data_IF_987735219114
#
_entry.id   IF_987735219114
#
_cell.length_a   1.000
_cell.length_b   1.000
_cell.length_c   1.000
_cell.angle_alpha   90.00
_cell.angle_beta   90.00
_cell.angle_gamma   90.00
#
_symmetry.space_group_name_H-M   'P 1'
#
loop_
_entity.id
_entity.type
_entity.pdbx_description
1 polymer ?
#
# COMPACT_ATOMS: atom_id res chain seq x y z
N UNK A 1 -17.26 -21.17 -46.50
CA UNK A 1 -15.54 -20.61 -46.00
C UNK A 1 -16.14 -19.96 -44.87
N UNK A 2 -16.46 -20.52 -43.21
CA UNK A 2 -16.60 -19.71 -42.48
C UNK A 2 -14.82 -20.16 -42.36
N UNK A 3 -14.49 -19.45 -41.40
CA UNK A 3 -13.02 -19.65 -40.53
C UNK A 3 -11.99 -18.96 -40.45
N UNK A 4 -12.03 -17.01 -40.29
CA UNK A 4 -10.64 -16.44 -39.23
C UNK A 4 -11.86 -15.72 -38.19
N UNK A 5 -11.74 -16.00 -37.20
CA UNK A 5 -12.35 -15.52 -36.25
C UNK A 5 -11.13 -15.68 -35.08
N UNK A 6 -10.25 -14.64 -34.93
CA UNK A 6 -10.25 -14.03 -33.83
C UNK A 6 -8.86 -14.60 -32.77
N UNK A 7 -7.41 -13.64 -32.36
CA UNK A 7 -7.80 -13.46 -31.44
C UNK A 7 -5.97 -12.74 -31.37
N UNK A 8 -5.61 -11.78 -31.40
CA UNK A 8 -4.18 -11.12 -31.28
C UNK A 8 -3.99 -11.18 -29.90
N UNK A 9 -2.71 -12.39 -29.01
CA UNK A 9 -2.90 -12.37 -27.72
C UNK A 9 -2.79 -11.56 -27.21
N UNK A 10 -3.66 -11.03 -26.07
CA UNK A 10 -3.50 -10.25 -25.12
C UNK A 10 -1.91 -10.26 -24.41
N UNK A 11 -1.69 -9.14 -24.79
CA UNK A 11 0.08 -8.83 -24.16
C UNK A 11 1.12 -9.31 -23.72
N UNK A 12 1.74 -9.84 -23.74
CA UNK A 12 2.63 -10.66 -23.39
C UNK A 12 3.42 -9.65 -21.88
N UNK A 13 3.02 -9.90 -20.76
CA UNK A 13 3.56 -9.22 -19.97
C UNK A 13 4.85 -9.58 -19.25
N UNK A 14 5.51 -8.67 -19.49
CA UNK A 14 7.28 -9.38 -19.21
C UNK A 14 6.78 -9.55 -17.41
N UNK A 15 7.81 -10.62 -17.08
CA UNK A 15 7.99 -11.39 -15.95
C UNK A 15 7.84 -10.00 -14.71
N UNK A 16 8.52 -9.05 -14.91
CA UNK A 16 8.83 -7.85 -14.23
C UNK A 16 7.21 -7.40 -13.70
N UNK A 17 6.58 -6.84 -14.77
CA UNK A 17 5.29 -6.52 -14.80
C UNK A 17 4.20 -7.15 -13.91
N UNK A 18 4.67 -8.76 -14.01
CA UNK A 18 3.75 -9.82 -13.52
C UNK A 18 4.33 -9.25 -12.14
N UNK A 19 5.20 -9.37 -11.55
CA UNK A 19 5.83 -9.73 -10.21
C UNK A 19 5.10 -7.82 -9.74
N UNK A 20 5.18 -7.23 -10.53
CA UNK A 20 4.51 -5.62 -9.92
C UNK A 20 3.30 -5.84 -9.99
N UNK A 21 2.31 -6.30 -10.84
CA UNK A 21 0.94 -6.20 -10.72
C UNK A 21 0.89 -7.17 -9.45
N UNK A 22 1.11 -8.49 -9.06
CA UNK A 22 0.76 -9.18 -7.95
C UNK A 22 1.50 -8.80 -6.98
N UNK A 23 2.56 -7.67 -6.64
CA UNK A 23 3.00 -7.17 -5.57
C UNK A 23 1.92 -5.97 -4.77
N UNK A 24 1.43 -5.53 -6.01
CA UNK A 24 0.07 -4.31 -5.88
C UNK A 24 -0.81 -5.13 -5.09
N UNK A 25 -1.59 -6.09 -5.52
CA UNK A 25 -2.67 -7.04 -4.98
C UNK A 25 -2.59 -7.56 -3.38
N UNK A 26 -0.66 -7.91 -3.39
CA UNK A 26 -0.63 -8.39 -2.11
C UNK A 26 -0.16 -6.92 -1.34
N UNK A 27 -0.08 -6.01 -1.76
CA UNK A 27 -0.07 -4.33 -0.69
C UNK A 27 -1.33 -4.02 -0.93
N UNK A 28 -2.28 -3.78 -1.44
CA UNK A 28 -3.65 -3.87 -1.43
C UNK A 28 -4.77 -4.57 -0.01
N UNK A 29 -4.47 -6.25 -0.54
CA UNK A 29 -4.91 -7.22 0.79
C UNK A 29 -4.53 -6.90 1.47
N UNK A 30 -3.56 -6.98 2.14
CA UNK A 30 -2.18 -6.26 3.29
C UNK A 30 -2.77 -5.27 3.87
N UNK A 31 -2.69 -4.50 3.41
CA UNK A 31 -3.49 -2.95 4.01
C UNK A 31 -4.86 -2.73 4.61
N UNK A 32 -5.91 -3.69 3.83
CA UNK A 32 -7.18 -4.15 4.04
C UNK A 32 -6.83 -5.11 5.40
N UNK A 33 -6.27 -5.85 5.28
CA UNK A 33 -5.80 -6.85 6.73
C UNK A 33 -5.63 -6.15 7.83
N UNK A 34 -4.83 -4.97 7.49
CA UNK A 34 -4.16 -4.26 8.74
C UNK A 34 -5.60 -3.39 9.34
N UNK A 35 -6.50 -2.51 8.60
CA UNK A 35 -7.73 -2.03 8.72
C UNK A 35 -8.38 -2.75 9.09
N UNK A 36 -8.62 -3.94 9.19
CA UNK A 36 -9.92 -4.91 10.00
C UNK A 36 -9.32 -6.07 10.85
N UNK A 37 -7.82 -5.49 10.87
CA UNK A 37 -7.59 -6.06 12.31
C UNK A 37 -6.76 -7.90 11.98
N UNK A 38 -6.55 -7.80 11.05
CA UNK A 38 -6.59 -9.37 10.72
C UNK A 38 -5.07 -9.31 10.29
N UNK A 39 -4.10 -8.00 10.51
CA UNK A 39 -2.58 -7.88 10.57
C UNK A 39 -2.37 -7.07 11.78
N UNK A 40 -1.43 -7.49 12.29
CA UNK A 40 -0.98 -6.83 13.11
C UNK A 40 0.38 -6.12 13.76
N UNK A 41 0.85 -6.48 12.24
CA UNK A 41 2.33 -5.89 11.50
C UNK A 41 2.45 -5.92 10.43
N UNK A 42 2.89 -4.57 9.91
CA UNK A 42 3.23 -4.08 8.61
C UNK A 42 4.00 -4.95 8.20
N UNK A 43 3.70 -5.54 6.85
CA UNK A 43 4.86 -6.03 5.83
C UNK A 43 6.22 -4.98 5.80
N UNK A 44 7.09 -5.58 4.87
CA UNK A 44 8.44 -5.11 4.49
C UNK A 44 8.29 -5.88 3.19
N UNK A 45 9.50 -5.30 2.61
CA UNK A 45 9.62 -5.79 1.17
C UNK A 45 10.14 -7.63 0.99
N UNK A 46 10.96 -8.31 2.47
CA UNK A 46 10.74 -9.36 2.94
C UNK A 46 9.49 -10.14 2.98
N UNK A 47 8.54 -9.98 3.74
CA UNK A 47 7.34 -10.69 3.65
C UNK A 47 6.82 -10.68 2.54
N UNK A 48 6.52 -9.63 1.33
CA UNK A 48 6.61 -9.60 -0.17
C UNK A 48 7.10 -10.63 -1.22
N UNK A 49 8.29 -10.43 -1.17
CA UNK A 49 9.19 -11.15 -1.67
C UNK A 49 9.40 -12.85 -1.76
N UNK A 50 8.85 -13.30 -0.21
CA UNK A 50 8.77 -14.38 0.55
C UNK A 50 7.25 -14.34 -0.50
N UNK A 51 6.21 -14.36 -0.75
CA UNK A 51 5.14 -14.61 -1.13
C UNK A 51 5.28 -14.11 -2.49
N UNK A 52 5.99 -13.91 -3.08
CA UNK A 52 5.87 -13.77 -4.71
C UNK A 52 6.45 -14.96 -5.08
N UNK A 53 7.76 -15.74 -4.19
CA UNK A 53 8.50 -16.68 -4.46
C UNK A 53 9.97 -15.45 -5.33
N UNK A 54 9.73 -14.76 -4.61
CA UNK A 54 11.59 -13.87 -4.68
C UNK A 54 12.61 -12.83 -4.00
N UNK A 55 13.54 -12.86 -4.37
CA UNK A 55 14.06 -12.35 -3.27
C UNK A 55 14.05 -10.70 -2.89
N UNK A 56 13.97 -10.48 -1.54
CA UNK A 56 13.71 -9.00 -1.22
C UNK A 56 14.10 -8.25 -2.59
N UNK A 57 15.54 -8.09 -2.52
CA UNK A 57 15.88 -7.07 -3.52
C UNK A 57 15.48 -7.18 -4.74
N UNK A 58 15.51 -8.33 -5.56
CA UNK A 58 14.82 -8.58 -7.10
C UNK A 58 13.35 -8.00 -6.68
N UNK A 59 12.57 -8.12 -5.67
CA UNK A 59 11.69 -6.82 -5.68
C UNK A 59 11.46 -5.58 -5.98
N UNK A 60 11.94 -5.15 -5.18
CA UNK A 60 12.51 -4.31 -4.79
C UNK A 60 13.08 -3.47 -6.32
N UNK A 61 14.06 -4.41 -6.60
CA UNK A 61 14.89 -3.51 -8.55
C UNK A 61 13.48 -3.46 -9.04
N UNK A 62 12.40 -4.44 -8.90
CA UNK A 62 11.52 -4.66 -10.03
C UNK A 62 10.40 -3.53 -9.91
N UNK A 63 10.06 -3.34 -9.10
CA UNK A 63 9.24 -2.33 -8.45
C UNK A 63 9.68 -0.61 -8.68
N UNK A 64 10.88 -0.55 -8.44
CA UNK A 64 11.71 1.02 -8.83
C UNK A 64 12.07 0.84 -10.81
N UNK A 65 12.30 -0.61 -10.82
CA UNK A 65 12.25 -0.28 -12.63
C UNK A 65 10.62 -0.09 -13.26
N UNK A 66 10.07 -0.59 -12.41
CA UNK A 66 8.66 -0.44 -13.69
C UNK A 66 7.51 0.86 -12.87
N UNK A 67 8.13 1.46 -11.40
CA UNK A 67 7.22 2.27 -11.22
C UNK A 67 7.84 3.43 -10.85
N UNK A 68 9.04 3.42 -10.93
CA UNK A 68 9.77 4.61 -10.30
C UNK A 68 9.81 4.63 -8.77
N UNK A 69 9.44 3.47 -8.15
CA UNK A 69 9.06 3.94 -6.80
C UNK A 69 9.78 2.57 -5.82
N UNK A 70 9.89 2.59 -4.60
CA UNK A 70 9.94 1.63 -3.93
C UNK A 70 8.48 0.65 -3.36
N UNK A 71 8.62 -0.55 -2.49
CA UNK A 71 7.88 -0.97 -2.06
C UNK A 71 7.26 -0.61 -1.03
N UNK A 72 8.06 0.11 -0.04
CA UNK A 72 8.29 0.75 1.23
C UNK A 72 6.93 2.22 0.84
N UNK A 73 7.57 2.87 -0.15
CA UNK A 73 6.70 4.16 -0.62
C UNK A 73 5.61 3.71 -0.93
N UNK A 74 5.30 2.50 -1.72
CA UNK A 74 4.02 2.16 -2.16
C UNK A 74 3.05 1.98 -0.78
N UNK A 75 3.61 1.20 0.02
CA UNK A 75 2.58 1.05 1.09
C UNK A 75 2.45 1.99 1.73
N UNK A 76 3.75 3.18 2.23
CA UNK A 76 2.76 4.27 2.99
C UNK A 76 1.99 5.40 2.40
N UNK A 77 2.41 5.41 1.05
CA UNK A 77 1.04 5.81 -0.10
C UNK A 77 -0.50 5.08 0.05
N UNK A 78 -0.52 4.05 0.25
CA UNK A 78 -1.87 3.20 0.83
C UNK A 78 -1.92 3.42 1.71
N UNK A 79 -1.74 3.07 2.73
CA UNK A 79 -1.71 3.48 4.29
C UNK A 79 -2.11 4.95 4.76
N UNK A 80 -1.65 6.15 3.73
CA UNK A 80 -1.15 7.53 4.01
C UNK A 80 -3.37 7.65 3.03
N UNK A 81 -3.62 6.55 1.95
CA UNK A 81 -4.67 7.25 1.16
C UNK A 81 -6.10 6.46 2.35
N UNK A 82 -5.62 5.54 3.38
CA UNK A 82 -6.70 4.75 4.24
C UNK A 82 -7.02 5.66 5.43
N UNK A 83 -5.80 6.33 5.60
CA UNK A 83 -5.55 7.37 7.13
C UNK A 83 -6.31 8.39 6.86
N UNK A 84 -6.77 8.90 5.39
CA UNK A 84 -7.36 10.33 5.14
C UNK A 84 -8.63 9.65 5.46
N UNK A 85 -8.82 8.61 4.63
CA UNK A 85 -10.69 7.81 4.25
C UNK A 85 -10.84 8.50 6.02
N UNK A 86 -10.53 7.61 6.91
CA UNK A 86 -10.62 7.46 8.48
C UNK A 86 -10.71 8.58 8.78
N UNK A 87 -9.44 9.62 8.76
CA UNK A 87 -9.82 10.92 9.57
C UNK A 87 -10.77 11.49 9.27
N UNK A 88 -11.76 11.59 8.34
CA UNK A 88 -13.30 12.08 8.10
C UNK A 88 -14.29 11.47 9.26
N UNK A 89 -14.03 10.56 9.89
CA UNK A 89 -14.46 10.37 10.58
C UNK A 89 -14.44 10.88 11.46
N UNK A 90 -15.47 11.46 12.42
CA UNK A 90 -15.02 12.49 13.72
C UNK A 90 -15.31 11.58 15.10
N UNK A 91 -15.79 10.46 14.94
CA UNK A 91 -16.02 9.32 15.98
C UNK A 91 -14.52 9.00 16.39
N UNK A 92 -13.71 8.52 15.43
CA UNK A 92 -12.31 7.99 15.19
C UNK A 92 -11.56 9.00 16.23
N UNK A 93 -10.60 8.56 17.49
CA UNK A 93 -9.17 9.42 17.67
C UNK A 93 -7.93 9.12 16.86
N UNK A 94 -7.53 9.85 16.55
CA UNK A 94 -6.25 9.64 16.21
C UNK A 94 -5.32 8.59 16.50
N UNK A 95 -5.37 8.63 17.75
CA UNK A 95 -4.65 7.31 17.96
C UNK A 95 -5.30 5.92 17.83
N UNK A 96 -6.28 5.86 17.88
CA UNK A 96 -6.80 4.84 17.35
C UNK A 96 -6.97 4.35 15.70
N UNK A 97 -6.70 5.46 14.83
CA UNK A 97 -6.59 5.26 13.56
C UNK A 97 -5.36 4.91 13.28
N UNK A 98 -3.87 5.14 14.47
CA UNK A 98 -2.72 5.10 14.24
C UNK A 98 -2.87 3.86 14.87
N UNK A 99 -3.19 3.14 15.65
CA UNK A 99 -3.43 1.51 15.86
C UNK A 99 -3.77 0.78 14.77
N UNK A 100 -4.79 0.84 14.22
CA UNK A 100 -5.38 0.29 13.00
C UNK A 100 -4.38 -0.07 11.83
N UNK A 101 -3.41 0.98 11.91
CA UNK A 101 -2.16 0.65 10.99
C UNK A 101 -0.71 0.11 11.66
N UNK A 102 -0.67 -0.45 12.53
CA UNK A 102 0.23 -0.79 13.08
C UNK A 102 1.35 -0.10 14.14
N UNK A 103 1.13 1.07 13.77
CA UNK A 103 1.65 2.24 14.84
C UNK A 103 1.23 1.98 16.53
N UNK A 104 2.34 2.14 17.33
CA UNK A 104 2.04 1.52 18.99
C UNK A 104 1.89 3.04 19.23
N UNK A 105 2.20 4.05 18.92
CA UNK A 105 2.35 5.11 19.79
C UNK A 105 1.35 6.27 18.50
N UNK A 106 0.38 7.13 18.76
CA UNK A 106 -0.06 8.00 18.51
C UNK A 106 0.92 8.98 17.57
N UNK A 107 2.20 9.11 18.30
CA UNK A 107 3.33 9.94 17.95
C UNK A 107 3.80 10.04 16.70
N UNK A 108 3.89 8.30 16.99
CA UNK A 108 4.97 8.05 15.59
C UNK A 108 3.54 7.99 14.05
N UNK A 109 2.37 8.03 14.21
CA UNK A 109 1.83 7.94 13.26
C UNK A 109 1.70 9.27 12.68
N UNK A 110 1.01 10.40 13.94
CA UNK A 110 1.55 12.12 13.35
C UNK A 110 2.38 12.43 12.76
N UNK A 111 3.51 11.88 13.19
CA UNK A 111 5.21 11.86 12.86
C UNK A 111 4.73 11.51 11.03
N UNK A 112 4.53 10.62 10.88
CA UNK A 112 4.45 9.51 9.54
C UNK A 112 3.50 10.52 8.85
N UNK A 113 2.11 10.39 9.61
CA UNK A 113 1.07 11.27 8.62
C UNK A 113 1.68 12.73 8.22
N UNK A 114 2.78 13.62 8.89
CA UNK A 114 2.80 14.93 9.10
C UNK A 114 4.42 14.74 8.07
N UNK A 115 5.46 13.73 7.68
CA UNK A 115 6.13 13.71 6.93
C UNK A 115 5.78 13.44 5.06
N UNK A 116 4.48 12.58 5.32
CA UNK A 116 4.09 12.36 4.05
C UNK A 116 2.95 13.71 3.15
N UNK A 117 2.14 14.30 4.56
CA UNK A 117 1.34 15.74 4.10
C UNK A 117 1.86 16.81 4.20
N UNK A 118 2.88 17.64 5.36
CA UNK A 118 3.49 18.39 5.66
C UNK A 118 2.57 19.10 6.97
N UNK A 119 1.53 18.10 7.55
CA UNK A 119 0.65 18.70 8.30
C UNK A 119 0.27 17.49 9.32
N UNK A 120 -0.31 17.50 10.35
CA UNK A 120 -0.58 16.42 11.52
C UNK A 120 -2.02 16.15 11.17
N UNK A 121 -2.36 14.95 11.64
CA UNK A 121 -3.57 14.55 11.41
C UNK A 121 -4.79 15.09 11.88
N UNK A 122 -4.25 15.23 13.03
CA UNK A 122 -5.71 16.83 13.71
C UNK A 122 -5.75 18.32 12.40
N UNK A 123 -4.87 18.85 11.97
CA UNK A 123 -4.67 19.74 11.33
C UNK A 123 -5.52 19.32 9.94
N UNK A 124 -5.28 17.96 9.19
CA UNK A 124 -5.72 17.89 8.21
C UNK A 124 -7.43 17.25 8.32
N UNK A 125 -7.69 16.91 9.58
CA UNK A 125 -9.33 16.80 10.09
C UNK A 125 -9.91 17.96 9.99
N UNK A 126 -9.42 19.17 10.64
CA UNK A 126 -10.06 20.24 11.05
C UNK A 126 -10.44 20.90 9.31
N UNK A 127 -9.35 20.43 8.00
CA UNK A 127 -9.69 21.02 6.50
C UNK A 127 -11.20 20.44 6.02
N UNK A 128 -11.34 19.26 6.78
CA UNK A 128 -12.25 18.54 6.22
C UNK A 128 -13.83 19.37 6.65
N UNK A 129 -13.74 20.38 7.50
CA UNK A 129 -14.85 21.12 7.67
C UNK A 129 -15.28 21.83 6.79
#
# INVERSE_FOLDING_TARGET
>A
MQDVIEKIPAKILSRKDEITTDFLKLADKHVADLMDGRALKRFHAKHFGELLFVHPRHLTNTIQLTLNTSPCEIMEEKILAEAKKLLADKTLSIAEIGLRFAYTEATNFTKFFKSMTNMTPLQYRKQLQ
#
